data_IF_920920807797
#
_entry.id   IF_920920807797
#
_cell.length_a   1.000
_cell.length_b   1.000
_cell.length_c   1.000
_cell.angle_alpha   90.00
_cell.angle_beta   90.00
_cell.angle_gamma   90.00
#
_symmetry.space_group_name_H-M   'P 1'
#
loop_
_entity.id
_entity.type
_entity.pdbx_description
1 polymer ?
#
# COMPACT_ATOMS: atom_id res chain seq x y z
N UNK A 1 7.26 10.62 20.75
CA UNK A 1 7.99 9.25 20.27
C UNK A 1 7.80 8.46 19.40
N UNK A 2 8.01 7.62 18.88
CA UNK A 2 7.57 7.37 17.40
C UNK A 2 6.58 5.41 17.95
N UNK A 3 5.65 5.08 17.55
CA UNK A 3 5.45 3.64 18.30
C UNK A 3 6.04 3.13 16.74
N UNK A 4 6.36 1.42 16.93
CA UNK A 4 6.55 1.00 15.96
C UNK A 4 5.23 0.26 15.32
N UNK A 5 4.87 -0.20 14.45
CA UNK A 5 3.91 -1.30 13.76
C UNK A 5 4.28 -2.52 13.26
N UNK A 6 4.51 -3.44 13.83
CA UNK A 6 5.17 -4.90 12.75
C UNK A 6 3.13 -5.39 12.53
N UNK A 7 2.93 -5.68 11.21
CA UNK A 7 2.15 -6.38 10.57
C UNK A 7 2.29 -7.74 10.12
N UNK A 8 1.73 -9.15 10.83
CA UNK A 8 1.94 -10.37 10.66
C UNK A 8 1.00 -10.49 9.17
N UNK A 9 -0.20 -9.87 8.85
CA UNK A 9 -0.53 -10.19 8.01
C UNK A 9 -0.15 -9.25 6.32
N UNK A 10 0.90 -8.81 6.18
CA UNK A 10 1.66 -8.08 5.58
C UNK A 10 2.79 -9.08 5.00
N UNK A 11 3.53 -8.59 4.30
CA UNK A 11 4.71 -9.03 3.48
C UNK A 11 5.83 -9.00 4.51
N UNK A 12 6.20 -9.74 5.32
CA UNK A 12 7.75 -9.26 5.98
C UNK A 12 8.45 -8.65 5.81
N UNK A 13 8.76 -7.60 6.70
CA UNK A 13 10.21 -6.22 6.40
C UNK A 13 11.41 -7.16 5.83
N UNK A 14 11.64 -7.04 5.04
CA UNK A 14 13.26 -7.61 4.45
C UNK A 14 14.53 -7.10 4.63
N UNK A 15 14.51 -5.89 5.55
CA UNK A 15 15.66 -5.29 5.80
C UNK A 15 15.50 -4.40 6.59
N UNK A 16 16.03 -3.02 6.97
CA UNK A 16 16.13 -2.19 8.47
C UNK A 16 15.05 -1.38 8.28
N UNK A 17 14.04 -1.72 8.20
CA UNK A 17 12.26 -1.03 8.21
C UNK A 17 11.20 -1.84 8.49
N UNK A 18 10.16 -0.53 9.28
CA UNK A 18 9.19 -1.27 9.73
C UNK A 18 8.08 -1.29 8.75
N UNK A 19 6.59 -1.97 9.40
CA UNK A 19 5.49 -1.95 8.04
C UNK A 19 5.17 -0.54 8.19
N UNK A 20 4.95 -0.02 9.71
CA UNK A 20 5.17 1.64 9.56
C UNK A 20 5.51 2.00 10.81
N UNK A 21 4.98 3.35 11.24
CA UNK A 21 5.49 4.54 12.52
C UNK A 21 4.17 4.61 12.52
N UNK A 22 4.17 5.33 14.47
CA UNK A 22 3.11 6.52 14.52
C UNK A 22 3.44 7.11 15.22
N UNK A 23 2.95 8.27 15.04
CA UNK A 23 3.56 9.31 16.09
C UNK A 23 2.36 10.90 15.68
N UNK A 24 1.92 11.73 17.05
CA UNK A 24 1.57 12.73 17.19
C UNK A 24 0.23 12.36 15.85
N UNK A 25 -0.51 11.35 16.16
CA UNK A 25 -1.78 10.74 15.68
C UNK A 25 -1.37 10.68 13.95
N UNK A 26 -0.15 10.77 13.44
CA UNK A 26 -0.32 10.06 12.23
C UNK A 26 0.48 8.80 12.15
N UNK A 27 -0.01 7.81 11.50
CA UNK A 27 0.81 6.83 10.62
C UNK A 27 1.24 6.90 9.07
N UNK A 28 2.57 6.47 9.23
CA UNK A 28 3.62 6.57 7.82
C UNK A 28 3.46 5.28 7.70
N UNK A 29 3.46 4.72 6.55
CA UNK A 29 3.30 3.06 6.42
C UNK A 29 4.64 3.05 5.10
N UNK A 30 5.33 2.10 5.30
CA UNK A 30 6.57 1.40 4.44
C UNK A 30 5.61 1.49 3.08
N UNK A 31 6.38 1.26 1.83
CA UNK A 31 6.02 0.64 0.38
C UNK A 31 5.37 -0.45 0.44
N UNK A 32 4.15 -0.95 0.06
CA UNK A 32 3.82 -2.41 -0.25
C UNK A 32 3.89 -2.60 -1.76
N UNK A 33 3.98 -3.78 -1.83
CA UNK A 33 3.95 -4.22 -3.56
C UNK A 33 2.74 -5.20 -3.77
N UNK A 34 2.71 -5.70 -4.64
CA UNK A 34 1.87 -7.04 -4.66
C UNK A 34 2.07 -8.19 -4.38
N UNK A 35 2.53 -8.04 -3.26
CA UNK A 35 3.38 -9.50 -3.00
C UNK A 35 1.93 -9.96 -1.89
N UNK A 36 1.80 -11.32 -1.94
CA UNK A 36 1.48 -12.23 -1.31
C UNK A 36 1.74 -12.96 0.15
N UNK A 37 1.17 -12.57 0.88
CA UNK A 37 1.94 -12.66 2.05
C UNK A 37 2.14 -14.33 2.77
N UNK A 38 1.13 -14.67 2.24
CA UNK A 38 0.74 -16.11 2.26
C UNK A 38 2.11 -17.14 1.65
N UNK A 39 2.18 -16.54 0.38
CA UNK A 39 3.35 -17.31 -0.59
C UNK A 39 4.54 -16.76 -0.76
N UNK A 40 4.51 -15.10 -0.45
CA UNK A 40 6.24 -14.73 -0.41
C UNK A 40 5.87 -14.14 -1.87
N UNK A 41 5.10 -14.29 -2.83
CA UNK A 41 5.05 -14.31 -4.52
C UNK A 41 4.62 -13.13 -4.79
N UNK A 42 4.91 -12.84 -5.62
CA UNK A 42 4.40 -11.22 -6.48
C UNK A 42 2.97 -11.47 -7.46
N UNK A 43 2.12 -11.10 -7.09
CA UNK A 43 0.74 -11.11 -8.19
C UNK A 43 1.29 -11.14 -9.37
N UNK A 44 0.30 -12.02 -10.56
CA UNK A 44 0.83 -11.39 -11.81
C UNK A 44 -0.19 -10.71 -12.34
N UNK A 45 0.26 -9.94 -13.19
CA UNK A 45 -0.50 -8.24 -13.59
C UNK A 45 -0.48 -7.52 -12.71
N UNK A 46 -0.77 -6.21 -13.71
CA UNK A 46 -0.56 -4.89 -12.72
C UNK A 46 -1.93 -5.15 -12.09
N UNK A 47 -3.11 -5.19 -12.37
CA UNK A 47 -4.66 -4.84 -11.77
C UNK A 47 -4.24 -6.02 -10.41
N UNK A 48 -3.80 -7.26 -10.33
CA UNK A 48 -3.70 -8.16 -9.47
C UNK A 48 -2.92 -7.66 -8.23
N UNK A 49 -1.34 -6.91 -8.53
CA UNK A 49 -0.66 -6.83 -8.22
C UNK A 49 -1.11 -5.12 -7.41
N UNK A 50 -1.87 -4.38 -8.05
CA UNK A 50 -2.35 -3.44 -7.48
C UNK A 50 -3.40 -3.76 -6.37
N UNK A 51 -4.20 -4.50 -6.90
CA UNK A 51 -5.39 -4.91 -5.60
C UNK A 51 -4.71 -5.44 -4.45
N UNK A 52 -2.96 -6.63 -4.39
CA UNK A 52 -2.62 -7.18 -3.43
C UNK A 52 -2.09 -6.05 -2.22
N UNK A 53 -1.27 -4.65 -3.45
CA UNK A 53 -0.52 -3.96 -2.78
C UNK A 53 -1.48 -3.00 -1.52
N UNK A 54 -2.47 -2.63 -2.50
CA UNK A 54 -4.16 -1.89 -1.41
C UNK A 54 -4.35 -3.09 0.04
N UNK A 55 -4.55 -4.47 -0.40
CA UNK A 55 -5.07 -5.24 0.36
C UNK A 55 -3.75 -5.32 1.80
N UNK A 56 -2.01 -5.56 1.61
CA UNK A 56 -1.44 -5.04 2.11
C UNK A 56 -1.09 -4.04 2.82
N UNK A 57 -1.77 -2.69 2.56
CA UNK A 57 -1.53 -1.43 3.36
C UNK A 57 -2.70 -1.41 4.11
N UNK A 58 -4.15 -1.90 3.54
CA UNK A 58 -5.19 -2.26 4.61
C UNK A 58 -4.98 -2.71 6.14
N UNK A 59 -3.92 -4.02 5.73
CA UNK A 59 -3.87 -4.97 6.94
C UNK A 59 -2.95 -3.71 7.80
N UNK A 60 -1.87 -3.42 7.17
CA UNK A 60 -1.02 -2.81 8.49
C UNK A 60 -1.83 -1.36 9.11
N UNK A 61 -2.74 -0.86 8.01
CA UNK A 61 -3.85 0.28 9.02
C UNK A 61 -4.60 -0.56 9.97
N UNK A 62 -4.80 -1.84 9.41
CA UNK A 62 -6.38 -1.84 10.68
C UNK A 62 -5.09 -2.80 12.06
N UNK A 63 -3.87 -3.30 11.54
CA UNK A 63 -3.15 -3.65 12.44
C UNK A 63 -2.66 -2.12 13.43
N UNK A 64 -2.75 -1.26 13.37
CA UNK A 64 -2.58 0.25 14.15
C UNK A 64 -3.88 1.11 14.25
N UNK A 65 -4.96 0.16 13.98
CA UNK A 65 -6.24 0.78 14.36
C UNK A 65 -6.95 1.81 13.61
N UNK A 66 -6.26 1.76 12.15
CA UNK A 66 -6.78 2.37 11.31
C UNK A 66 -7.38 1.80 10.50
N UNK A 67 -8.46 2.82 9.35
CA UNK A 67 -8.81 2.40 8.10
C UNK A 67 -8.77 2.59 6.53
N UNK A 68 -8.70 2.34 5.37
CA UNK A 68 -8.52 2.98 4.62
C UNK A 68 -8.92 4.40 4.40
N UNK A 69 -10.32 4.47 5.23
CA UNK A 69 -11.02 6.13 5.24
C UNK A 69 -9.81 6.73 5.52
N UNK A 70 -9.45 6.75 6.49
CA UNK A 70 -8.28 7.51 7.45
C UNK A 70 -6.92 7.65 6.27
N UNK A 71 -7.15 7.47 5.00
CA UNK A 71 -5.45 7.63 4.56
C UNK A 71 -5.95 9.00 3.87
N UNK A 72 -4.96 10.32 4.28
CA UNK A 72 -5.00 11.26 3.92
C UNK A 72 -4.16 11.59 2.49
N UNK A 73 -3.33 10.88 2.02
CA UNK A 73 -2.33 10.78 0.83
C UNK A 73 -1.75 9.83 0.13
N UNK A 74 -1.76 9.04 -0.90
CA UNK A 74 -1.24 8.58 -1.42
C UNK A 74 -0.14 8.33 -2.35
N UNK A 75 1.14 7.77 -2.63
CA UNK A 75 1.80 7.99 -3.65
C UNK A 75 1.94 6.20 -4.74
N UNK A 76 1.55 6.82 -5.61
CA UNK A 76 1.67 5.09 -6.55
C UNK A 76 2.81 5.11 -7.08
N UNK A 77 3.91 4.22 -7.48
CA UNK A 77 4.78 3.89 -8.54
C UNK A 77 4.45 2.32 -9.27
N UNK A 78 4.82 3.30 -10.29
CA UNK A 78 4.21 2.72 -11.44
C UNK A 78 5.29 2.03 -12.84
N UNK A 79 5.99 0.91 -13.15
CA UNK A 79 7.15 0.50 -14.32
C UNK A 79 6.70 1.44 -15.24
N UNK A 80 5.45 1.58 -15.54
CA UNK A 80 4.37 1.82 -16.80
C UNK A 80 3.14 2.28 -16.97
N UNK A 81 3.76 4.31 -17.12
CA UNK A 81 2.72 5.18 -16.84
C UNK A 81 1.00 4.66 -17.88
N UNK A 82 1.13 3.56 -18.92
CA UNK A 82 0.55 3.03 -19.77
C UNK A 82 -0.82 2.03 -18.73
N UNK A 83 -0.31 1.98 -17.76
CA UNK A 83 -1.14 0.90 -16.80
C UNK A 83 -1.89 2.09 -15.94
N UNK A 84 -1.86 3.02 -16.11
CA UNK A 84 -2.44 4.67 -14.91
C UNK A 84 -3.94 4.12 -15.13
N UNK A 85 -4.42 3.62 -16.05
CA UNK A 85 -5.74 3.30 -16.44
C UNK A 85 -6.55 2.22 -15.28
N UNK A 86 -5.76 0.92 -15.94
CA UNK A 86 -6.15 -0.18 -15.24
C UNK A 86 -5.91 -0.09 -13.69
N UNK A 87 -4.86 0.57 -12.81
CA UNK A 87 -4.36 0.94 -11.65
C UNK A 87 -5.69 1.72 -10.94
N UNK A 88 -5.94 2.65 -11.77
CA UNK A 88 -6.87 3.41 -11.08
C UNK A 88 -8.66 3.03 -11.10
N UNK A 89 -8.97 1.60 -12.24
CA UNK A 89 -9.61 1.44 -11.67
C UNK A 89 -10.05 0.38 -10.30
N UNK A 90 -8.83 -0.60 -10.22
CA UNK A 90 -8.74 -1.28 -9.18
C UNK A 90 -8.69 -0.55 -7.78
N UNK A 91 -7.71 1.19 -8.32
CA UNK A 91 -7.37 1.57 -6.52
C UNK A 91 -9.45 2.53 -6.71
N UNK A 92 -9.78 3.03 -7.43
CA UNK A 92 -11.17 3.37 -7.22
C UNK A 92 -12.16 2.35 -6.83
N UNK A 93 -11.94 1.29 -7.21
CA UNK A 93 -12.89 0.08 -6.65
C UNK A 93 -12.44 -0.19 -5.05
N UNK A 94 -11.53 -0.06 -5.11
CA UNK A 94 -11.19 -0.33 -3.61
C UNK A 94 -11.45 0.46 -2.42
N UNK A 95 -11.27 1.40 -2.66
CA UNK A 95 -11.60 2.95 -1.94
C UNK A 95 -12.95 3.13 -2.13
N UNK A 96 -14.09 3.18 -3.43
CA UNK A 96 -14.97 2.81 -3.17
C UNK A 96 -15.39 4.73 -3.50
N UNK A 97 -15.18 5.64 -2.36
CA UNK A 97 -15.77 7.11 -2.34
C UNK A 97 -14.56 7.92 -1.22
N UNK A 98 -14.90 8.94 -1.13
CA UNK A 98 -14.18 9.83 -0.48
C UNK A 98 -12.38 9.74 -0.31
N UNK A 99 -11.95 10.10 -1.53
CA UNK A 99 -10.64 9.14 -2.00
C UNK A 99 -9.95 10.24 -1.59
N UNK A 100 -8.62 9.75 -1.02
CA UNK A 100 -7.26 10.79 -0.73
C UNK A 100 -7.02 11.55 -1.42
N UNK A 101 -5.68 12.21 -0.66
CA UNK A 101 -4.67 12.80 -1.64
C UNK A 101 -4.27 12.22 -2.47
N UNK A 102 -3.34 12.47 -4.15
CA UNK A 102 -2.78 11.12 -4.74
C UNK A 102 -1.61 11.91 -5.69
N UNK A 103 -0.43 11.30 -5.68
CA UNK A 103 0.45 11.13 -7.45
C UNK A 103 0.65 10.13 -7.09
N UNK A 104 1.08 9.54 -8.84
CA UNK A 104 1.40 8.54 -9.61
C UNK A 104 2.24 8.98 -10.00
N UNK A 105 3.49 8.24 -10.19
CA UNK A 105 4.65 8.49 -11.11
C UNK A 105 5.31 7.21 -11.74
N UNK A 106 5.92 7.16 -12.78
CA UNK A 106 6.87 6.53 -13.49
C UNK A 106 8.02 5.90 -12.56
N UNK A 107 8.85 5.24 -12.49
CA UNK A 107 9.96 4.86 -11.94
C UNK A 107 9.98 3.46 -13.01
N UNK A 108 12.09 3.59 -13.02
CA UNK A 108 12.46 3.00 -14.08
C UNK A 108 12.67 1.32 -13.44
N UNK A 109 13.01 1.42 -12.08
CA UNK A 109 12.25 -0.06 -11.39
C UNK A 109 11.70 -0.13 -10.13
N UNK A 110 11.18 -1.56 -10.18
CA UNK A 110 10.20 -1.92 -8.77
C UNK A 110 10.93 -3.00 -8.19
#
# INVERSE_FOLDING_TARGET
MKNIIKCDSAPAALGPYSHACEANGFIFTSGQLGIDPATGKLAEGVEAQAHQALVNIDNVLKTAGATMKDILKTTIFLVDLNDFAAVNKVYGDYFGSEFPGRSCFQVSKL
#
